data_IF_502727128049
#
_entry.id   IF_502727128049
#
_cell.length_a   1.000
_cell.length_b   1.000
_cell.length_c   1.000
_cell.angle_alpha   90.00
_cell.angle_beta   90.00
_cell.angle_gamma   90.00
#
_symmetry.space_group_name_H-M   'P 1'
#
loop_
_entity.id
_entity.type
_entity.pdbx_description
1 polymer ?
#
# COMPACT_ATOMS: atom_id res chain seq x y z
N UNK A 1 48.13 -22.76 23.82
CA UNK A 1 47.81 -24.27 24.79
C UNK A 1 46.53 -24.40 25.20
N UNK A 2 46.06 -25.77 25.39
CA UNK A 2 44.08 -26.46 25.67
C UNK A 2 43.78 -25.46 26.70
N UNK A 3 42.56 -25.04 26.71
CA UNK A 3 41.72 -26.47 26.98
C UNK A 3 40.53 -25.86 26.75
N UNK A 4 39.46 -26.69 26.09
CA UNK A 4 38.01 -27.01 25.99
C UNK A 4 37.41 -27.57 27.79
N UNK A 5 35.95 -26.48 27.70
CA UNK A 5 35.26 -27.60 28.49
C UNK A 5 33.62 -27.04 28.07
N UNK A 6 33.36 -27.92 27.24
CA UNK A 6 32.13 -28.03 27.60
C UNK A 6 31.08 -28.79 28.48
N UNK A 7 29.62 -28.38 29.02
CA UNK A 7 28.77 -28.96 29.49
C UNK A 7 27.30 -28.67 29.10
N UNK A 8 27.05 -29.86 29.05
CA UNK A 8 25.20 -29.91 28.05
C UNK A 8 24.33 -30.58 29.25
N UNK A 9 22.98 -30.17 29.11
CA UNK A 9 21.80 -30.68 29.65
C UNK A 9 21.31 -30.57 30.95
N UNK A 10 20.14 -31.10 30.96
CA UNK A 10 18.66 -31.67 30.72
C UNK A 10 17.51 -31.50 30.37
N UNK A 11 17.35 -31.52 29.19
CA UNK A 11 15.12 -31.66 29.24
C UNK A 11 15.05 -32.78 30.23
N UNK A 12 13.46 -32.13 31.03
CA UNK A 12 12.94 -33.14 31.40
C UNK A 12 11.34 -33.36 30.43
N UNK A 13 11.66 -34.30 30.15
CA UNK A 13 10.62 -35.04 29.67
C UNK A 13 9.58 -35.38 30.77
N UNK A 14 8.00 -35.35 30.70
CA UNK A 14 7.49 -35.88 31.44
C UNK A 14 6.08 -36.48 30.82
N UNK A 15 5.98 -37.92 31.49
CA UNK A 15 4.34 -38.82 30.21
C UNK A 15 3.25 -38.60 30.78
N UNK A 16 2.53 -39.12 29.93
CA UNK A 16 1.23 -39.08 29.68
C UNK A 16 0.29 -40.08 31.18
N UNK A 17 -0.42 -39.41 31.97
CA UNK A 17 -1.16 -40.53 32.38
C UNK A 17 -2.59 -40.48 32.16
N UNK A 18 -2.91 -41.62 31.06
CA UNK A 18 -4.14 -41.92 30.73
C UNK A 18 -4.57 -42.99 32.02
N UNK A 19 -6.01 -42.63 32.41
CA UNK A 19 -7.18 -43.80 33.28
C UNK A 19 -8.41 -42.97 33.12
N UNK A 20 -9.50 -43.56 32.25
CA UNK A 20 -10.55 -44.74 32.04
C UNK A 20 -11.35 -44.49 33.12
N UNK A 21 -12.52 -44.15 32.71
CA UNK A 21 -13.49 -44.74 32.43
C UNK A 21 -14.33 -45.71 34.08
N UNK A 22 -15.42 -44.75 34.66
CA UNK A 22 -16.72 -45.74 35.37
C UNK A 22 -17.86 -44.65 35.15
N UNK A 23 -18.84 -45.38 34.95
CA UNK A 23 -20.14 -44.87 34.75
C UNK A 23 -20.86 -44.77 36.50
N UNK A 24 -21.86 -43.36 36.56
CA UNK A 24 -22.88 -43.49 37.43
C UNK A 24 -24.49 -42.61 36.95
N UNK A 25 -25.36 -43.25 37.32
CA UNK A 25 -26.76 -43.08 36.50
C UNK A 25 -27.34 -41.81 37.53
N UNK A 26 -28.33 -41.33 36.60
CA UNK A 26 -29.52 -40.54 36.77
C UNK A 26 -29.20 -39.23 37.93
N UNK A 27 -29.59 -37.89 37.54
CA UNK A 27 -30.97 -38.10 37.99
C UNK A 27 -31.85 -36.36 37.01
N UNK A 28 -32.49 -36.17 36.26
CA UNK A 28 -33.24 -35.10 35.89
C UNK A 28 -33.51 -33.65 35.89
N UNK A 29 -33.61 -33.18 35.01
CA UNK A 29 -34.57 -31.75 35.03
C UNK A 29 -33.62 -30.32 34.95
N UNK A 30 -32.68 -29.91 33.25
CA UNK A 30 -32.86 -29.05 32.90
C UNK A 30 -33.70 -29.08 31.56
N UNK A 31 -34.52 -27.77 31.24
CA UNK A 31 -35.11 -27.55 29.97
C UNK A 31 -34.09 -27.53 28.99
N UNK A 32 -34.42 -27.55 27.81
CA UNK A 32 -33.39 -27.47 26.95
C UNK A 32 -33.17 -25.84 26.20
N UNK A 33 -32.42 -25.50 26.54
CA UNK A 33 -31.80 -23.98 26.37
C UNK A 33 -32.15 -23.98 24.69
N UNK A 34 -32.87 -23.09 24.52
CA UNK A 34 -32.97 -22.85 22.82
C UNK A 34 -31.48 -22.25 21.94
N UNK A 35 -30.45 -23.11 21.79
CA UNK A 35 -29.28 -23.14 20.94
C UNK A 35 -30.00 -23.55 19.34
N UNK A 36 -31.18 -22.43 19.16
CA UNK A 36 -31.44 -22.82 17.67
C UNK A 36 -32.32 -21.74 17.33
N UNK A 37 -31.82 -20.29 16.72
CA UNK A 37 -32.31 -19.30 16.22
C UNK A 37 -32.10 -18.07 16.34
N UNK A 38 -30.57 -17.45 16.78
CA UNK A 38 -30.02 -16.65 16.51
C UNK A 38 -28.72 -16.85 15.54
N UNK A 39 -28.34 -17.63 15.32
CA UNK A 39 -27.03 -17.73 14.58
C UNK A 39 -27.39 -17.94 13.00
N UNK A 40 -28.89 -18.14 12.31
CA UNK A 40 -29.14 -17.96 10.92
C UNK A 40 -30.05 -17.42 10.66
N UNK A 41 -30.37 -15.87 10.93
CA UNK A 41 -30.77 -14.93 10.64
C UNK A 41 -30.00 -13.66 10.35
N UNK A 42 -28.89 -14.03 11.33
CA UNK A 42 -28.12 -12.63 10.79
C UNK A 42 -26.90 -12.67 9.80
N UNK A 43 -27.02 -14.05 9.48
CA UNK A 43 -25.74 -14.83 8.17
C UNK A 43 -26.75 -14.27 7.05
N UNK A 44 -27.80 -13.75 6.68
CA UNK A 44 -28.46 -14.01 6.14
C UNK A 44 -29.35 -12.63 5.43
N UNK A 45 -28.71 -11.16 5.50
CA UNK A 45 -29.17 -9.99 4.70
C UNK A 45 -28.06 -9.51 4.23
N UNK A 46 -27.71 -9.53 2.66
CA UNK A 46 -26.97 -9.15 1.86
C UNK A 46 -25.52 -9.22 2.17
N UNK A 47 -25.06 -9.98 1.37
CA UNK A 47 -23.42 -9.84 0.84
C UNK A 47 -23.19 -9.12 0.62
N UNK A 48 -22.11 -7.91 1.06
CA UNK A 48 -21.93 -6.99 0.12
C UNK A 48 -21.23 -7.05 -1.19
N UNK A 49 -21.89 -6.22 -2.29
CA UNK A 49 -21.38 -6.70 -3.61
C UNK A 49 -19.80 -6.79 -3.68
N UNK A 50 -19.39 -7.93 -4.41
CA UNK A 50 -17.77 -8.07 -4.85
C UNK A 50 -17.59 -7.12 -5.66
N UNK A 51 -17.75 -5.56 -5.01
CA UNK A 51 -17.38 -4.44 -5.71
C UNK A 51 -16.28 -4.37 -5.72
N UNK A 52 -15.23 -3.66 -7.04
CA UNK A 52 -14.10 -3.77 -6.79
C UNK A 52 -13.35 -2.76 -6.34
N UNK A 53 -12.29 -2.48 -5.80
CA UNK A 53 -11.77 -1.33 -4.98
C UNK A 53 -11.57 0.19 -5.91
N UNK A 54 -11.00 -0.09 -7.11
CA UNK A 54 -11.10 0.61 -7.98
C UNK A 54 -12.41 1.66 -8.15
N UNK A 55 -13.63 0.61 -8.45
CA UNK A 55 -15.21 1.28 -8.57
C UNK A 55 -15.39 1.74 -7.38
N UNK A 56 -15.22 1.29 -6.09
CA UNK A 56 -15.73 2.34 -4.60
C UNK A 56 -14.61 2.95 -5.01
N UNK A 57 -13.12 3.25 -5.23
CA UNK A 57 -12.22 4.90 -5.03
C UNK A 57 -13.25 5.51 -6.01
N UNK A 58 -13.37 5.44 -6.98
CA UNK A 58 -13.69 6.45 -8.43
C UNK A 58 -15.27 6.78 -7.86
N UNK A 59 -15.94 5.95 -7.30
CA UNK A 59 -17.33 6.45 -6.48
C UNK A 59 -17.42 7.21 -5.70
N UNK A 60 -15.95 6.96 -4.84
CA UNK A 60 -16.37 8.05 -3.35
C UNK A 60 -15.09 9.55 -3.94
N UNK A 61 -14.72 9.41 -5.32
CA UNK A 61 -14.34 10.90 -5.92
C UNK A 61 -15.79 11.34 -6.21
N UNK A 62 -16.67 10.97 -6.98
CA UNK A 62 -17.62 10.80 -7.66
C UNK A 62 -18.85 11.96 -6.43
N UNK A 63 -18.79 10.94 -5.63
CA UNK A 63 -19.86 11.37 -4.35
C UNK A 63 -18.99 11.34 -2.90
N UNK A 64 -18.42 12.25 -2.15
CA UNK A 64 -17.83 12.62 -0.94
C UNK A 64 -18.82 12.59 0.03
N UNK A 65 -20.02 12.14 0.14
CA UNK A 65 -21.15 11.94 1.07
C UNK A 65 -21.70 10.71 0.99
N UNK A 66 -21.67 9.55 0.06
CA UNK A 66 -21.90 8.26 0.30
C UNK A 66 -21.14 7.76 1.18
N UNK A 67 -21.95 7.24 2.03
CA UNK A 67 -21.35 6.92 3.31
C UNK A 67 -21.53 5.14 3.28
N UNK A 68 -22.45 4.93 1.84
CA UNK A 68 -21.91 3.27 1.81
C UNK A 68 -21.07 2.56 1.15
N UNK A 69 -20.40 3.79 0.38
CA UNK A 69 -19.24 3.68 -0.07
C UNK A 69 -17.90 2.93 0.72
N UNK A 70 -17.72 3.86 1.87
CA UNK A 70 -17.44 3.63 3.35
C UNK A 70 -17.42 2.35 3.70
N UNK A 71 -18.72 2.26 3.93
CA UNK A 71 -19.07 0.82 4.58
C UNK A 71 -18.30 -0.03 4.02
N UNK A 72 -18.71 -0.31 2.69
CA UNK A 72 -18.07 -1.27 1.42
C UNK A 72 -16.44 -1.38 1.63
N UNK A 73 -15.73 -0.66 1.41
CA UNK A 73 -14.39 -0.66 1.77
C UNK A 73 -13.85 -0.85 3.14
N UNK A 74 -14.51 -0.30 3.70
CA UNK A 74 -14.12 -1.02 5.57
C UNK A 74 -14.55 -2.34 5.70
N UNK A 75 -15.22 -3.36 5.18
CA UNK A 75 -16.04 -4.40 4.64
C UNK A 75 -15.61 -5.33 3.95
N UNK A 76 -14.60 -4.95 3.08
CA UNK A 76 -14.30 -5.42 1.55
C UNK A 76 -13.13 -6.76 2.65
N UNK A 77 -13.34 -7.97 2.14
CA UNK A 77 -12.38 -8.94 2.48
C UNK A 77 -11.09 -9.20 1.88
N UNK A 78 -10.62 -8.46 0.69
CA UNK A 78 -9.19 -8.16 -0.07
C UNK A 78 -8.86 -6.92 0.67
N UNK A 79 -9.33 -6.28 1.92
CA UNK A 79 -8.67 -4.97 2.93
C UNK A 79 -8.05 -5.82 3.64
N UNK A 80 -8.65 -6.77 4.43
CA UNK A 80 -8.25 -7.61 5.35
C UNK A 80 -6.68 -7.80 6.01
N UNK A 81 -5.77 -8.49 4.94
CA UNK A 81 -4.54 -8.77 5.00
C UNK A 81 -3.52 -7.68 3.72
N UNK A 82 -2.65 -7.75 4.76
CA UNK A 82 -1.45 -6.56 3.58
C UNK A 82 -1.15 -7.02 2.26
N UNK A 83 -1.11 -8.53 2.03
CA UNK A 83 -1.29 -9.18 0.72
C UNK A 83 -2.51 -8.84 0.09
N UNK A 84 -3.52 -9.25 0.45
CA UNK A 84 -4.23 -8.88 -0.50
C UNK A 84 -4.88 -7.06 -0.81
N UNK A 85 -4.18 -6.04 -0.29
CA UNK A 85 -4.15 -4.98 0.11
C UNK A 85 -3.32 -4.66 -1.54
N UNK A 86 -1.63 -5.28 -1.23
CA UNK A 86 -0.90 -5.26 -2.50
C UNK A 86 -1.16 -5.66 -3.95
N UNK A 87 -1.62 -7.06 -3.99
CA UNK A 87 -2.66 -7.30 -5.31
C UNK A 87 -3.36 -6.71 -5.63
N UNK A 88 -4.31 -5.70 -5.12
CA UNK A 88 -5.13 -4.84 -5.35
C UNK A 88 -4.64 -3.67 -5.95
N UNK A 89 -3.49 -3.39 -5.11
CA UNK A 89 -2.40 -2.19 -5.90
C UNK A 89 -1.70 -2.17 -7.27
N UNK A 90 -1.28 -3.52 -7.29
CA UNK A 90 -0.72 -3.59 -8.45
C UNK A 90 -1.93 -3.92 -9.56
N UNK A 91 -3.22 -4.14 -8.95
CA UNK A 91 -4.25 -4.59 -10.17
C UNK A 91 -4.71 -3.28 -10.68
N UNK A 92 -4.69 -2.00 -9.80
CA UNK A 92 -4.90 -0.42 -10.32
C UNK A 92 -3.28 0.07 -10.90
N UNK A 93 -2.46 -0.36 -10.45
CA UNK A 93 -1.11 -0.34 -11.83
C UNK A 93 -1.29 -0.62 -13.07
N UNK A 94 -1.36 -2.18 -13.18
CA UNK A 94 -1.74 -2.15 -14.51
C UNK A 94 -2.75 -1.82 -15.13
N UNK A 95 -4.15 -1.67 -14.55
CA UNK A 95 -4.86 -0.81 -15.03
C UNK A 95 -4.41 0.47 -15.90
N UNK A 96 -3.76 1.43 -14.59
CA UNK A 96 -3.42 2.41 -15.28
C UNK A 96 -2.41 2.64 -16.18
N UNK A 97 -1.23 1.58 -16.35
CA UNK A 97 -0.44 1.23 -17.42
C UNK A 97 -0.92 1.24 -18.76
N UNK A 98 -2.06 0.14 -18.84
CA UNK A 98 -3.16 -0.24 -19.82
C UNK A 98 -3.75 1.64 -20.42
N UNK A 99 -4.38 2.18 -19.04
CA UNK A 99 -5.10 3.31 -19.79
C UNK A 99 -3.96 4.20 -20.68
N UNK A 100 -2.43 4.63 -19.85
CA UNK A 100 -1.88 5.78 -20.66
C UNK A 100 -1.30 5.03 -21.64
N UNK A 101 -0.88 3.61 -21.82
CA UNK A 101 -1.26 3.27 -23.04
C UNK A 101 -1.80 3.01 -24.12
N UNK A 102 -3.08 3.13 -23.97
CA UNK A 102 -4.21 3.71 -24.93
C UNK A 102 -4.11 4.93 -25.68
N UNK A 103 -3.95 6.12 -24.49
CA UNK A 103 -3.61 7.30 -24.52
C UNK A 103 -2.53 7.59 -25.63
N UNK A 104 -1.46 7.31 -25.24
CA UNK A 104 -0.67 7.43 -25.94
C UNK A 104 -0.64 7.14 -27.43
N UNK A 105 -0.78 6.23 -27.67
CA UNK A 105 -1.54 5.68 -29.11
C UNK A 105 -2.48 6.59 -29.78
N UNK A 106 -3.66 7.24 -28.75
CA UNK A 106 -4.42 7.88 -29.42
C UNK A 106 -3.93 9.49 -29.88
N UNK A 107 -3.32 10.00 -28.80
CA UNK A 107 -2.29 11.15 -29.21
C UNK A 107 -1.36 11.07 -30.42
N UNK A 108 -0.77 9.81 -30.92
CA UNK A 108 -0.12 9.45 -32.09
C UNK A 108 1.61 10.08 -32.01
N UNK A 109 1.90 10.52 -30.60
CA UNK A 109 3.10 11.46 -30.40
C UNK A 109 3.88 10.00 -30.02
N UNK A 110 5.45 9.94 -30.30
CA UNK A 110 6.19 9.34 -29.15
C UNK A 110 5.86 9.79 -27.85
N UNK A 111 6.46 9.02 -26.91
CA UNK A 111 6.65 10.16 -25.57
C UNK A 111 8.00 9.79 -25.19
N UNK A 112 8.66 10.75 -23.94
CA UNK A 112 10.06 10.50 -23.16
C UNK A 112 9.75 9.52 -22.30
N UNK A 113 10.84 8.67 -21.62
CA UNK A 113 10.58 7.67 -20.36
C UNK A 113 9.91 8.44 -19.61
N UNK A 114 10.58 9.57 -19.08
CA UNK A 114 10.16 10.53 -18.32
C UNK A 114 8.67 11.35 -18.07
N UNK A 115 8.34 11.34 -18.66
CA UNK A 115 6.61 11.66 -19.38
C UNK A 115 5.67 10.37 -19.47
N UNK A 116 6.46 9.08 -19.51
CA UNK A 116 5.39 7.91 -19.07
C UNK A 116 5.63 7.24 -17.58
N UNK A 117 6.52 8.10 -17.21
CA UNK A 117 6.44 7.87 -15.60
C UNK A 117 5.60 8.85 -14.87
N UNK A 118 5.50 9.95 -14.81
CA UNK A 118 4.45 11.00 -15.09
C UNK A 118 3.31 10.38 -15.51
N UNK A 119 2.67 10.20 -16.56
CA UNK A 119 1.50 9.76 -17.15
C UNK A 119 1.17 8.62 -16.09
N UNK A 120 1.93 7.60 -15.57
CA UNK A 120 1.97 6.47 -14.92
C UNK A 120 1.02 6.92 -13.66
N UNK A 121 1.94 7.88 -13.09
CA UNK A 121 1.85 8.55 -11.70
C UNK A 121 0.61 9.72 -11.18
N UNK A 122 0.51 10.35 -12.74
CA UNK A 122 -0.53 10.98 -12.96
C UNK A 122 -2.17 9.96 -12.59
N UNK A 123 -1.99 8.73 -13.44
CA UNK A 123 -3.12 7.53 -13.11
C UNK A 123 -3.56 7.59 -12.02
N UNK A 124 -3.03 7.60 -10.54
CA UNK A 124 -3.10 7.68 -9.34
C UNK A 124 -4.03 8.54 -8.55
N UNK A 125 -3.99 9.75 -9.45
CA UNK A 125 -5.18 10.83 -8.75
C UNK A 125 -6.45 10.90 -8.32
N UNK A 126 -6.83 9.70 -8.46
CA UNK A 126 -7.92 9.66 -8.30
C UNK A 126 -8.36 8.66 -7.12
N UNK A 127 -6.87 7.93 -6.96
CA UNK A 127 -6.74 7.18 -5.49
C UNK A 127 -6.83 8.07 -4.42
N UNK A 128 -5.41 9.53 -4.83
CA UNK A 128 -5.58 10.37 -4.05
C UNK A 128 -6.70 10.91 -3.27
N UNK A 129 -7.38 11.82 -4.71
CA UNK A 129 -8.62 12.29 -4.17
C UNK A 129 -9.76 11.69 -3.43
N UNK A 130 -10.00 10.05 -3.47
CA UNK A 130 -10.80 9.09 -2.92
C UNK A 130 -10.16 8.96 -1.35
N UNK A 131 -8.92 8.91 -1.57
CA UNK A 131 -8.27 8.75 -0.08
C UNK A 131 -8.16 9.87 0.86
N UNK A 132 -8.62 10.86 0.26
CA UNK A 132 -8.58 12.38 1.07
C UNK A 132 -9.71 12.32 1.82
N UNK A 133 -11.12 12.00 0.91
CA UNK A 133 -12.32 12.15 1.11
C UNK A 133 -12.94 11.27 2.51
N UNK A 134 -12.29 9.69 2.24
CA UNK A 134 -12.03 8.74 2.89
C UNK A 134 -11.57 9.15 4.28
N UNK A 135 -10.14 10.25 4.06
CA UNK A 135 -10.05 10.10 5.28
C UNK A 135 -10.62 11.18 6.28
N UNK A 136 -11.64 12.12 5.80
CA UNK A 136 -12.13 12.91 6.34
C UNK A 136 -14.06 12.07 6.21
N UNK A 137 -13.61 11.56 5.92
CA UNK A 137 -15.28 10.40 6.83
C UNK A 137 -15.74 10.70 8.01
N UNK A 138 -16.73 11.16 8.41
CA UNK A 138 -17.68 10.96 9.64
C UNK A 138 -18.28 10.34 9.72
N UNK A 139 -18.63 9.68 11.06
CA UNK A 139 -19.82 8.34 11.26
C UNK A 139 -20.95 9.59 11.38
N UNK A 140 -22.02 9.18 10.50
CA UNK A 140 -22.85 9.79 10.56
C UNK A 140 -23.93 10.26 11.84
N UNK A 141 -24.15 11.27 11.85
CA UNK A 141 -24.86 11.95 12.79
C UNK A 141 -23.63 12.35 14.31
N UNK A 142 -22.53 12.60 13.83
CA UNK A 142 -21.21 12.81 14.89
C UNK A 142 -20.79 13.19 14.44
N UNK A 143 -19.68 14.18 15.18
CA UNK A 143 -18.46 14.55 14.68
C UNK A 143 -17.53 13.69 15.09
N UNK A 144 -17.54 12.37 14.99
CA UNK A 144 -16.17 11.60 15.23
C UNK A 144 -16.02 11.38 13.89
N UNK A 145 -14.21 10.97 13.37
CA UNK A 145 -14.09 10.05 12.62
C UNK A 145 -14.39 8.83 11.98
N UNK A 146 -14.66 7.87 11.00
CA UNK A 146 -14.72 6.66 10.91
C UNK A 146 -13.52 5.88 11.55
N UNK A 147 -13.62 5.09 12.63
CA UNK A 147 -12.34 4.09 13.07
C UNK A 147 -12.15 2.79 11.98
N UNK A 148 -10.99 2.88 11.84
CA UNK A 148 -9.68 1.92 11.22
C UNK A 148 -9.48 1.94 9.66
N UNK A 149 -9.99 3.86 8.71
CA UNK A 149 -9.57 4.03 7.84
C UNK A 149 -8.26 4.37 7.29
N UNK A 150 -7.24 4.79 8.31
CA UNK A 150 -6.12 5.33 8.69
C UNK A 150 -5.16 4.39 8.04
N UNK A 151 -5.24 2.93 8.70
CA UNK A 151 -4.60 1.73 8.08
C UNK A 151 -4.49 1.61 6.64
N UNK A 152 -6.66 1.55 6.42
CA UNK A 152 -6.29 0.61 5.23
C UNK A 152 -5.73 1.95 4.35
N UNK A 153 -6.18 3.17 4.27
CA UNK A 153 -5.47 4.35 3.43
C UNK A 153 -3.94 4.35 3.41
N UNK A 154 -3.02 4.56 5.04
CA UNK A 154 -1.91 3.81 4.63
C UNK A 154 -1.19 2.96 3.84
N UNK A 155 -1.79 1.85 3.94
CA UNK A 155 -1.47 0.08 3.32
C UNK A 155 -2.02 0.28 1.49
N UNK A 156 -2.89 1.61 1.12
CA UNK A 156 -2.96 1.69 -0.28
C UNK A 156 -2.06 2.08 -1.00
N UNK A 157 -1.76 3.22 0.12
CA UNK A 157 -0.81 4.39 -0.52
C UNK A 157 0.31 4.13 -0.64
N UNK A 158 0.85 3.00 0.47
CA UNK A 158 2.01 2.24 1.19
C UNK A 158 2.60 1.43 -0.41
N UNK A 159 1.66 0.40 -0.73
CA UNK A 159 1.29 -0.22 -1.80
C UNK A 159 1.42 -0.12 -3.49
N UNK A 160 0.62 1.48 -3.42
CA UNK A 160 0.95 1.87 -5.03
C UNK A 160 2.31 2.47 -5.27
N UNK A 161 2.98 3.16 -4.02
CA UNK A 161 4.05 3.88 -4.45
C UNK A 161 4.87 2.75 -4.40
N UNK A 162 5.07 1.86 -4.04
CA UNK A 162 6.11 1.15 -3.64
C UNK A 162 6.24 0.05 -5.11
N UNK A 163 4.74 -0.49 -5.30
CA UNK A 163 4.34 -0.83 -6.58
C UNK A 163 4.67 -0.06 -8.16
N UNK A 164 4.48 1.05 -7.74
CA UNK A 164 5.15 1.99 -8.72
C UNK A 164 6.77 2.23 -8.56
N UNK A 165 7.19 2.22 -7.67
CA UNK A 165 8.67 2.11 -7.96
C UNK A 165 9.27 0.88 -8.81
N UNK A 166 8.50 -0.36 -7.95
CA UNK A 166 8.83 -1.74 -8.61
C UNK A 166 8.47 -1.80 -10.11
N UNK A 167 7.67 -0.94 -10.58
CA UNK A 167 7.60 -1.41 -12.24
C UNK A 167 8.38 -0.02 -12.85
N UNK A 168 8.92 1.41 -12.40
CA UNK A 168 9.83 1.93 -13.05
C UNK A 168 11.23 1.08 -13.00
N UNK A 169 11.33 0.47 -11.89
CA UNK A 169 12.47 -0.26 -11.85
C UNK A 169 12.91 -1.10 -13.08
N UNK A 170 11.53 -2.01 -12.94
CA UNK A 170 11.36 -3.24 -13.96
C UNK A 170 11.01 -2.95 -15.35
N UNK A 171 10.49 -1.93 -15.39
CA UNK A 171 11.10 -1.09 -16.96
C UNK A 171 12.27 -0.71 -17.31
N UNK A 172 12.93 0.00 -16.42
CA UNK A 172 14.45 0.45 -16.37
C UNK A 172 15.32 -0.73 -16.83
N UNK A 173 15.12 -2.13 -15.91
CA UNK A 173 16.04 -3.21 -15.89
C UNK A 173 15.21 -4.56 -16.69
N UNK A 174 14.50 -3.76 -17.66
CA UNK A 174 13.63 -4.37 -18.84
C UNK A 174 14.97 -4.31 -20.26
N UNK A 175 16.06 -4.11 -20.04
CA UNK A 175 17.14 -4.52 -21.01
C UNK A 175 17.77 -5.30 -20.34
N UNK A 176 18.22 -5.73 -18.90
CA UNK A 176 18.61 -6.87 -18.15
C UNK A 176 17.77 -8.18 -18.01
N UNK A 177 17.32 -8.64 -18.97
CA UNK A 177 17.49 -10.52 -18.74
C UNK A 177 16.53 -11.32 -18.00
N UNK A 178 15.17 -10.81 -17.76
CA UNK A 178 13.93 -11.57 -17.78
C UNK A 178 13.16 -12.41 -18.97
N UNK A 179 13.43 -13.69 -19.19
CA UNK A 179 13.04 -14.24 -19.98
C UNK A 179 11.72 -14.80 -20.20
N UNK A 180 11.37 -15.61 -21.13
CA UNK A 180 11.70 -16.47 -22.37
C UNK A 180 11.31 -15.30 -24.02
N UNK A 181 12.40 -15.52 -24.55
CA UNK A 181 12.16 -15.11 -26.02
C UNK A 181 12.56 -13.49 -26.00
N UNK A 182 14.14 -13.00 -26.40
CA UNK A 182 14.66 -12.60 -27.78
C UNK A 182 14.77 -11.42 -27.13
N UNK A 183 16.09 -10.41 -27.56
CA UNK A 183 15.96 -9.28 -27.47
C UNK A 183 14.41 -8.35 -27.13
N UNK A 184 14.27 -7.80 -26.07
CA UNK A 184 12.60 -7.16 -25.82
C UNK A 184 13.17 -5.83 -27.00
N UNK A 185 11.89 -5.89 -27.89
CA UNK A 185 11.61 -4.82 -28.94
C UNK A 185 11.61 -3.10 -28.09
N UNK A 186 12.31 -2.23 -28.13
CA UNK A 186 11.76 -1.09 -27.36
C UNK A 186 10.76 -0.42 -27.69
N UNK A 187 9.82 0.18 -26.52
CA UNK A 187 8.42 -0.08 -26.86
C UNK A 187 8.05 1.45 -27.80
N UNK A 188 7.22 0.63 -28.89
CA UNK A 188 7.57 1.95 -30.60
C UNK A 188 6.65 2.82 -30.00
N UNK A 189 6.42 3.61 -29.11
CA UNK A 189 5.35 4.48 -28.03
C UNK A 189 6.21 5.37 -27.54
N UNK A 190 7.66 4.85 -26.78
CA UNK A 190 8.49 5.48 -25.98
C UNK A 190 10.04 6.07 -27.04
N UNK A 191 10.19 7.05 -27.05
CA UNK A 191 11.28 8.01 -27.91
C UNK A 191 12.63 7.06 -27.06
N UNK A 192 13.67 6.39 -28.21
CA UNK A 192 14.92 6.03 -28.23
C UNK A 192 15.60 7.46 -27.94
N UNK A 193 16.94 6.99 -26.62
CA UNK A 193 17.82 8.04 -26.69
C UNK A 193 18.05 8.99 -28.01
N UNK A 194 18.10 8.41 -28.93
CA UNK A 194 18.95 8.72 -30.49
C UNK A 194 17.61 10.01 -30.60
N UNK A 195 16.46 9.58 -30.90
CA UNK A 195 15.36 10.44 -30.83
C UNK A 195 15.32 11.90 -30.33
N UNK A 196 15.30 11.38 -28.72
CA UNK A 196 15.72 12.18 -27.95
C UNK A 196 16.35 13.25 -28.29
N UNK A 197 17.92 13.32 -28.54
CA UNK A 197 18.87 14.02 -28.91
C UNK A 197 18.58 14.84 -30.20
N UNK A 198 17.70 14.08 -31.37
CA UNK A 198 16.96 14.96 -32.36
C UNK A 198 16.41 15.87 -32.17
N UNK A 199 15.33 15.89 -31.04
CA UNK A 199 13.82 16.41 -30.69
C UNK A 199 14.86 18.45 -30.21
N UNK A 200 14.66 19.25 -30.79
CA UNK A 200 15.30 20.34 -29.89
C UNK A 200 13.86 20.62 -28.21
N UNK A 201 12.83 19.63 -28.12
CA UNK A 201 12.17 20.07 -27.43
C UNK A 201 12.41 19.04 -26.07
N UNK A 202 12.51 18.33 -26.15
CA UNK A 202 13.46 17.16 -25.50
C UNK A 202 13.88 17.55 -24.01
N UNK A 203 14.67 19.02 -23.69
CA UNK A 203 15.00 19.34 -22.15
C UNK A 203 13.71 20.25 -21.60
N UNK A 204 12.81 21.14 -22.74
CA UNK A 204 11.82 21.42 -22.05
C UNK A 204 10.75 21.00 -21.51
N UNK A 205 10.14 19.69 -22.30
CA UNK A 205 9.46 18.73 -22.07
C UNK A 205 9.88 17.93 -20.64
N UNK A 206 11.00 17.25 -20.38
CA UNK A 206 11.61 16.88 -19.31
C UNK A 206 11.52 17.44 -18.31
N UNK A 207 11.71 18.88 -18.29
CA UNK A 207 11.98 19.20 -17.21
C UNK A 207 10.53 20.27 -17.01
N UNK A 208 9.62 20.03 -17.60
CA UNK A 208 8.22 19.91 -17.05
C UNK A 208 7.52 18.64 -16.78
N UNK A 209 8.09 17.89 -16.79
CA UNK A 209 7.27 16.42 -16.20
C UNK A 209 8.12 16.09 -15.20
N UNK A 210 9.38 16.77 -14.81
CA UNK A 210 9.99 16.13 -13.93
C UNK A 210 8.91 17.31 -12.64
N UNK A 211 9.24 18.86 -13.03
CA UNK A 211 8.36 19.71 -12.45
C UNK A 211 6.76 19.08 -12.24
N UNK A 212 6.09 18.71 -12.84
CA UNK A 212 5.03 17.89 -12.73
C UNK A 212 5.06 16.69 -11.67
N UNK A 213 5.87 15.70 -11.41
CA UNK A 213 6.03 15.28 -11.10
C UNK A 213 6.32 15.26 -9.59
N UNK A 214 6.87 16.01 -9.34
CA UNK A 214 7.45 16.57 -8.03
C UNK A 214 6.08 16.91 -7.77
N UNK A 215 5.49 18.16 -8.23
CA UNK A 215 4.22 18.67 -7.34
C UNK A 215 3.13 17.51 -7.21
N UNK A 216 3.23 16.24 -8.08
CA UNK A 216 2.53 15.47 -7.79
C UNK A 216 2.78 14.50 -6.35
N UNK A 217 3.63 14.49 -6.19
CA UNK A 217 4.36 14.08 -5.24
C UNK A 217 4.73 14.59 -3.66
N UNK A 218 4.89 15.88 -3.82
CA UNK A 218 3.90 16.56 -2.59
C UNK A 218 2.93 16.32 -2.74
N UNK A 219 1.96 16.32 -3.15
CA UNK A 219 0.40 16.09 -3.17
C UNK A 219 0.14 15.03 -2.47
N UNK A 220 1.08 13.58 -3.02
CA UNK A 220 1.19 12.52 -2.59
C UNK A 220 1.59 12.48 -0.83
N UNK A 221 2.68 12.90 -0.73
CA UNK A 221 3.65 12.94 0.83
C UNK A 221 2.60 13.80 1.55
N UNK A 222 1.86 14.89 1.69
CA UNK A 222 1.04 15.78 2.35
C UNK A 222 -0.16 14.27 3.16
N UNK A 223 -0.91 13.36 1.82
CA UNK A 223 -1.88 12.72 1.90
C UNK A 223 -1.51 11.64 2.76
N UNK A 224 -0.10 11.18 2.48
CA UNK A 224 0.43 9.81 3.07
C UNK A 224 0.89 10.04 4.64
N UNK A 225 1.01 11.35 4.99
CA UNK A 225 1.46 11.95 5.87
C UNK A 225 -0.18 11.86 7.12
N UNK A 226 -1.19 12.51 6.11
CA UNK A 226 -2.79 11.98 6.94
C UNK A 226 -2.79 10.55 7.70
N UNK A 227 -2.48 10.18 6.56
CA UNK A 227 -2.95 8.31 6.75
C UNK A 227 -2.02 8.14 8.17
N UNK A 228 -0.91 8.27 7.82
CA UNK A 228 0.11 7.64 8.96
C UNK A 228 -0.12 8.22 10.28
N UNK A 229 -0.66 9.24 10.27
CA UNK A 229 -0.58 9.89 11.40
C UNK A 229 -2.02 9.52 12.10
N UNK A 230 -3.27 9.18 11.21
CA UNK A 230 -4.57 8.73 11.05
C UNK A 230 -4.26 7.35 11.77
N UNK A 231 -3.49 6.25 10.93
CA UNK A 231 -3.07 5.09 11.55
C UNK A 231 -2.46 5.00 12.55
N UNK A 232 -1.29 5.73 13.22
CA UNK A 232 -0.94 5.90 14.39
C UNK A 232 -1.96 5.98 15.62
N UNK A 233 -2.92 7.53 15.29
CA UNK A 233 -3.80 7.16 16.17
C UNK A 233 -5.32 6.06 16.46
N UNK A 234 -5.35 5.72 15.59
CA UNK A 234 -5.83 4.32 15.44
C UNK A 234 -5.15 3.29 16.15
N UNK A 235 -3.52 2.73 16.21
CA UNK A 235 -3.14 1.76 16.01
C UNK A 235 -2.10 2.30 16.99
N UNK A 236 -1.78 2.89 18.25
CA UNK A 236 -0.36 3.11 18.49
C UNK A 236 -0.20 1.97 19.28
N UNK A 237 0.60 0.83 18.36
CA UNK A 237 1.44 -0.66 19.35
C UNK A 237 3.06 -0.62 18.84
N UNK A 238 3.50 -0.88 19.38
CA UNK A 238 4.66 -1.41 19.50
C UNK A 238 5.46 -2.04 18.40
N UNK A 239 4.38 -3.20 18.30
CA UNK A 239 4.59 -4.00 17.13
C UNK A 239 4.23 -3.21 15.48
N UNK A 240 3.01 -2.35 15.75
CA UNK A 240 3.42 -1.64 14.57
C UNK A 240 4.11 -0.42 14.00
N UNK A 241 4.29 0.04 15.20
CA UNK A 241 5.77 1.20 15.11
C UNK A 241 7.41 0.68 14.45
N UNK A 242 7.10 -1.09 14.74
CA UNK A 242 8.36 -1.65 14.05
C UNK A 242 8.23 -2.10 12.49
N UNK A 243 6.25 -2.34 12.25
CA UNK A 243 6.41 -2.22 10.55
C UNK A 243 6.67 -0.62 10.04
N UNK A 244 6.11 -0.22 10.89
CA UNK A 244 6.12 0.68 9.97
C UNK A 244 7.83 1.88 9.93
N UNK A 245 8.54 1.10 10.68
CA UNK A 245 10.28 1.91 10.37
C UNK A 245 10.69 0.61 9.35
N UNK A 246 10.36 -0.71 9.32
CA UNK A 246 10.67 -1.76 7.72
C UNK A 246 9.97 -0.44 6.53
N UNK A 247 8.86 -0.66 6.59
CA UNK A 247 8.45 0.38 5.25
C UNK A 247 9.42 1.64 5.02
N UNK A 248 9.48 2.62 5.99
CA UNK A 248 9.92 3.64 5.90
C UNK A 248 11.72 3.28 5.35
N UNK A 249 12.72 1.94 5.79
CA UNK A 249 13.54 2.24 5.24
C UNK A 249 13.29 1.55 3.51
N UNK A 250 12.23 0.85 3.39
CA UNK A 250 12.03 0.13 2.02
C UNK A 250 11.63 1.60 1.33
N UNK A 251 11.07 2.08 1.75
CA UNK A 251 10.34 3.77 1.37
C UNK A 251 11.46 4.42 0.57
N UNK A 252 12.41 4.80 1.47
CA UNK A 252 13.74 5.71 1.42
C UNK A 252 14.58 5.19 0.52
N UNK A 253 14.88 3.63 0.56
CA UNK A 253 15.95 3.23 -0.73
C UNK A 253 14.35 3.18 -1.84
N UNK A 254 13.43 3.29 -2.21
CA UNK A 254 12.41 3.26 -3.55
C UNK A 254 12.79 4.69 -3.97
N UNK A 255 12.36 5.37 -3.03
CA UNK A 255 12.51 6.83 -3.65
C UNK A 255 14.11 6.99 -3.87
N UNK A 256 15.14 6.55 -3.69
CA UNK A 256 16.55 7.25 -3.52
C UNK A 256 16.65 6.72 -5.33
N UNK A 257 16.33 4.82 -5.41
CA UNK A 257 16.13 4.57 -6.89
C UNK A 257 15.93 5.62 -7.90
N UNK A 258 14.74 5.64 -7.20
CA UNK A 258 13.53 6.40 -8.36
C UNK A 258 14.09 8.06 -8.60
N UNK A 259 14.99 8.97 -8.14
CA UNK A 259 15.15 9.76 -8.09
C UNK A 259 16.20 9.70 -9.19
N UNK A 260 17.42 8.83 -8.82
CA UNK A 260 18.72 8.20 -9.52
C UNK A 260 17.74 7.97 -11.03
N UNK A 261 17.00 7.28 -11.49
CA UNK A 261 16.73 6.51 -12.36
C UNK A 261 15.33 8.01 -13.39
N UNK A 262 14.35 9.06 -12.82
CA UNK A 262 13.77 9.85 -13.45
C UNK A 262 14.15 11.13 -13.46
N UNK A 263 15.58 11.51 -12.62
CA UNK A 263 15.61 12.48 -11.56
C UNK A 263 14.31 13.34 -10.82
N UNK A 264 13.33 12.75 -10.51
CA UNK A 264 12.37 13.27 -9.67
C UNK A 264 13.09 14.06 -8.03
N UNK A 265 12.81 14.86 -7.32
CA UNK A 265 13.22 14.89 -6.29
C UNK A 265 14.36 15.94 -6.00
N UNK A 266 14.55 16.50 -7.10
CA UNK A 266 15.63 17.92 -7.27
C UNK A 266 17.09 17.31 -7.40
N UNK A 267 17.56 18.00 -7.89
CA UNK A 267 18.93 18.07 -8.61
C UNK A 267 20.07 18.21 -7.22
N UNK A 268 19.48 17.83 -5.88
CA UNK A 268 20.44 17.95 -4.82
C UNK A 268 21.30 16.38 -4.73
N UNK A 269 22.61 16.66 -4.78
CA UNK A 269 23.05 15.13 -5.11
C UNK A 269 23.02 13.81 -4.50
N UNK A 270 21.93 13.78 -3.38
CA UNK A 270 21.28 12.47 -2.79
C UNK A 270 20.18 11.68 -3.32
N UNK A 271 19.35 12.69 -3.82
CA UNK A 271 17.67 11.57 -4.19
C UNK A 271 16.71 12.10 -2.80
N UNK A 272 17.27 12.67 -1.89
CA UNK A 272 16.73 12.96 -0.78
C UNK A 272 15.13 13.15 -0.20
N UNK A 273 14.55 14.15 -1.00
CA UNK A 273 13.31 14.86 -1.26
C UNK A 273 11.74 14.37 -1.51
N UNK A 274 11.91 13.10 -2.29
CA UNK A 274 10.72 12.47 -2.39
C UNK A 274 9.95 11.98 -0.91
N UNK A 275 8.78 12.19 -0.65
CA UNK A 275 7.97 11.57 0.42
C UNK A 275 9.14 12.36 1.95
N UNK A 276 9.45 13.24 1.65
CA UNK A 276 10.31 13.46 3.18
C UNK A 276 9.13 13.43 4.38
N UNK A 277 8.25 14.42 4.44
CA UNK A 277 7.25 14.44 5.39
C UNK A 277 6.90 13.24 6.01
N UNK A 278 5.90 12.52 4.78
CA UNK A 278 5.88 10.71 5.17
C UNK A 278 6.68 10.14 6.04
N UNK A 279 7.81 9.72 5.69
CA UNK A 279 9.13 9.51 6.27
C UNK A 279 9.80 10.08 7.75
N UNK A 280 9.68 11.37 7.99
CA UNK A 280 9.64 12.01 9.09
C UNK A 280 8.42 11.79 9.65
N UNK A 281 7.33 10.99 9.59
CA UNK A 281 6.33 11.45 10.46
C UNK A 281 5.90 9.50 10.63
N UNK A 282 6.60 8.56 9.87
CA UNK A 282 7.01 7.35 9.91
C UNK A 282 8.07 6.91 11.43
N UNK A 283 9.44 7.82 11.38
CA UNK A 283 10.45 8.07 11.88
C UNK A 283 9.71 8.57 13.38
N UNK A 284 9.46 9.70 13.44
CA UNK A 284 8.83 9.85 14.98
C UNK A 284 7.92 8.85 15.26
N UNK A 285 7.04 8.10 14.81
CA UNK A 285 6.42 6.92 15.52
C UNK A 285 6.86 6.06 16.10
N UNK A 286 7.97 5.56 15.67
CA UNK A 286 8.91 4.54 15.94
C UNK A 286 9.49 5.17 17.02
N UNK A 287 10.17 6.28 17.31
CA UNK A 287 11.13 7.50 18.32
C UNK A 287 10.63 7.46 19.60
N UNK A 288 8.87 7.57 19.42
CA UNK A 288 8.08 7.80 20.72
C UNK A 288 7.85 6.77 21.09
N UNK A 289 7.81 5.59 20.75
CA UNK A 289 7.58 4.42 21.23
C UNK A 289 8.69 3.43 21.83
N UNK A 290 9.92 3.73 21.37
CA UNK A 290 11.59 3.44 21.47
C UNK A 290 11.71 4.34 22.83
N UNK A 291 11.36 5.40 23.04
CA UNK A 291 11.52 6.71 23.87
C UNK A 291 10.65 6.26 25.35
N UNK A 292 9.24 5.68 25.10
CA UNK A 292 8.10 5.14 26.36
C UNK A 292 8.81 3.81 26.60
N UNK A 293 10.12 3.14 26.22
CA UNK A 293 10.35 1.82 27.03
C UNK A 293 11.98 2.06 27.67
N UNK A 294 12.35 2.87 27.82
CA UNK A 294 13.51 3.59 28.66
C UNK A 294 12.68 3.48 30.31
N UNK A 295 12.70 2.49 31.46
CA UNK A 295 12.74 2.74 33.02
C UNK A 295 13.65 3.94 33.50
#
# INVERSE_FOLDING_TARGET
>A
MSSSSSLSTPTRYTLKRSRSIANSSDTDNTPPRKKSRRDRLVAALVQPPDCDLDELLRRRVHDSEDDTAIGDLKNMKRLKRDQDIANVAHTIIDDIKAAVKIDIKNEGRKIMEVELYLKWLEGFDFVLKAIETVLDAKVPGTRRRVPGLGRLSFSILYNLIDGFVDEVNAYQDGWSFRYPIGPVEPDPLVMSLAEECYDPTTDDRSDEAIRAAEKFFERYDNVMVAAVRRYKSECNKKLMAVAIDRKEESLSRGCCLLSEQTGYGGTDDMGFNLLVKTRGAMMEWKHEVGSSSSP
#
